data_IF_465262487797
#
_entry.id   IF_465262487797
#
_cell.length_a   1.000
_cell.length_b   1.000
_cell.length_c   1.000
_cell.angle_alpha   90.00
_cell.angle_beta   90.00
_cell.angle_gamma   90.00
#
_symmetry.space_group_name_H-M   'P 1'
#
loop_
_entity.id
_entity.type
_entity.pdbx_description
1 polymer ?
#
# COMPACT_ATOMS: atom_id res chain seq x y z
N UNK A 1 -11.87 -54.28 -36.32
CA UNK A 1 -11.08 -53.24 -36.40
C UNK A 1 -11.73 -52.69 -35.04
N UNK A 2 -11.45 -52.58 -33.88
CA UNK A 2 -11.86 -51.76 -32.89
C UNK A 2 -11.15 -52.23 -31.75
N UNK A 3 -10.27 -51.92 -31.55
CA UNK A 3 -8.84 -51.89 -30.81
C UNK A 3 -7.17 -50.80 -30.30
N UNK A 4 -7.93 -49.60 -31.42
CA UNK A 4 -7.30 -48.69 -31.49
C UNK A 4 -6.96 -47.34 -31.09
N UNK A 5 -8.45 -46.92 -30.71
CA UNK A 5 -8.75 -45.80 -30.22
C UNK A 5 -8.69 -45.66 -28.32
N UNK A 6 -8.60 -46.66 -27.73
CA UNK A 6 -8.14 -46.42 -25.87
C UNK A 6 -7.06 -45.99 -25.74
N UNK A 7 -6.18 -45.88 -26.07
CA UNK A 7 -4.60 -45.90 -25.81
C UNK A 7 -4.39 -44.27 -26.19
N UNK A 8 -5.21 -43.38 -26.53
CA UNK A 8 -4.82 -42.20 -27.03
C UNK A 8 -5.49 -41.23 -25.99
N UNK A 9 -6.16 -41.63 -25.01
CA UNK A 9 -7.19 -40.54 -24.16
C UNK A 9 -6.32 -40.65 -23.10
N UNK A 10 -5.16 -41.85 -22.81
CA UNK A 10 -4.70 -41.42 -21.54
C UNK A 10 -3.42 -41.16 -21.55
N UNK A 11 -2.54 -40.70 -22.54
CA UNK A 11 -1.58 -39.92 -22.32
C UNK A 11 -1.81 -38.06 -22.42
N UNK A 12 -2.41 -37.70 -23.15
CA UNK A 12 -3.34 -36.21 -22.86
C UNK A 12 -3.53 -35.86 -21.58
N UNK A 13 -4.17 -36.51 -21.04
CA UNK A 13 -4.84 -36.17 -19.84
C UNK A 13 -4.07 -35.89 -18.50
N UNK A 14 -2.55 -36.78 -18.74
CA UNK A 14 -1.18 -36.62 -17.44
C UNK A 14 -0.71 -35.03 -17.95
N UNK A 15 -0.60 -34.28 -19.34
CA UNK A 15 -0.21 -33.20 -19.28
C UNK A 15 -0.48 -32.23 -18.87
N UNK A 16 -2.16 -32.27 -18.62
CA UNK A 16 -2.76 -31.04 -18.32
C UNK A 16 -2.19 -31.03 -16.49
N UNK A 17 -2.75 -32.31 -16.10
CA UNK A 17 -2.14 -32.20 -14.74
C UNK A 17 -1.30 -31.73 -14.42
N UNK A 18 -0.32 -31.81 -14.65
CA UNK A 18 1.15 -31.38 -14.68
C UNK A 18 1.42 -29.62 -15.24
N UNK A 19 0.88 -28.99 -15.99
CA UNK A 19 0.72 -28.35 -16.30
C UNK A 19 0.15 -27.01 -15.40
N UNK A 20 -0.94 -27.68 -14.57
CA UNK A 20 -2.02 -26.68 -13.68
C UNK A 20 -0.80 -26.91 -11.97
N UNK A 21 -0.13 -27.64 -12.00
CA UNK A 21 0.85 -27.17 -10.48
C UNK A 21 1.81 -25.79 -10.58
N UNK A 22 2.18 -25.69 -11.77
CA UNK A 22 3.23 -24.74 -12.27
C UNK A 22 2.68 -23.14 -12.05
N UNK A 23 1.42 -22.86 -12.21
CA UNK A 23 0.19 -21.92 -12.61
C UNK A 23 -0.10 -21.58 -11.33
N UNK A 24 0.31 -21.99 -10.00
CA UNK A 24 -0.23 -21.68 -8.50
C UNK A 24 0.48 -20.70 -8.04
N UNK A 25 1.56 -20.07 -8.65
CA UNK A 25 2.44 -18.90 -8.29
C UNK A 25 1.20 -18.04 -8.48
N UNK A 26 -0.02 -18.26 -7.46
CA UNK A 26 -1.43 -17.21 -7.53
C UNK A 26 -0.39 -16.13 -6.79
N UNK A 27 -0.43 -14.79 -7.39
CA UNK A 27 0.13 -14.01 -6.56
C UNK A 27 -0.85 -13.19 -5.60
N UNK A 28 -0.06 -13.42 -4.63
CA UNK A 28 -0.17 -13.47 -2.77
C UNK A 28 -0.80 -12.29 -2.94
N UNK A 29 -1.50 -11.19 -3.35
CA UNK A 29 -1.85 -9.70 -3.10
C UNK A 29 -3.05 -10.14 -2.00
N UNK A 30 -2.87 -9.21 -1.01
CA UNK A 30 -3.31 -9.16 -0.03
C UNK A 30 -4.79 -8.37 -0.10
N UNK A 31 -6.13 -8.85 0.07
CA UNK A 31 -7.46 -7.93 -0.04
C UNK A 31 -7.73 -6.45 -0.65
N UNK A 32 -8.22 -6.39 -1.91
CA UNK A 32 -8.68 -5.06 -2.16
C UNK A 32 -8.64 -3.97 -0.64
N UNK A 33 -8.36 -2.56 -0.89
CA UNK A 33 -8.83 -1.28 0.35
C UNK A 33 -9.57 -1.10 0.04
N UNK A 34 -10.86 -0.67 0.96
CA UNK A 34 -12.33 -0.33 0.27
C UNK A 34 -12.05 1.29 0.14
N UNK A 35 -13.30 2.19 -0.13
CA UNK A 35 -13.07 3.19 -0.69
C UNK A 35 -12.87 4.09 0.70
N UNK A 36 -13.06 3.74 1.67
CA UNK A 36 -12.82 4.65 2.88
C UNK A 36 -11.40 4.71 2.84
N UNK A 37 -10.75 3.42 2.68
CA UNK A 37 -9.00 3.69 2.70
C UNK A 37 -8.28 4.55 1.62
N UNK A 38 -8.75 4.30 0.33
CA UNK A 38 -8.30 5.05 -0.47
C UNK A 38 -8.30 6.50 -0.26
N UNK A 39 -10.02 7.17 0.52
CA UNK A 39 -10.14 8.31 0.62
C UNK A 39 -9.07 8.83 1.53
N UNK A 40 -8.37 8.28 2.71
CA UNK A 40 -7.94 8.57 3.78
C UNK A 40 -6.55 8.29 2.93
N UNK A 41 -6.04 7.61 2.28
CA UNK A 41 -4.59 7.73 2.22
C UNK A 41 -4.10 8.79 0.90
N UNK A 42 -5.49 9.22 0.00
CA UNK A 42 -5.62 10.19 -0.90
C UNK A 42 -5.47 11.87 -0.19
N UNK A 43 -5.87 12.11 1.29
CA UNK A 43 -6.32 12.90 1.79
C UNK A 43 -4.76 13.21 2.73
N UNK A 44 -3.88 12.63 2.68
CA UNK A 44 -3.11 12.29 3.20
C UNK A 44 -1.14 12.76 2.20
N UNK A 45 -1.86 12.18 1.25
CA UNK A 45 -0.69 11.94 0.09
C UNK A 45 -0.87 13.17 -0.77
N UNK A 46 -2.16 13.74 -1.08
CA UNK A 46 -1.96 14.46 -1.50
C UNK A 46 -2.18 14.56 -3.44
N UNK A 47 -2.68 15.22 -3.93
CA UNK A 47 -3.00 14.64 -5.68
C UNK A 47 -1.30 16.03 -6.66
N UNK A 48 -0.77 15.15 -7.22
CA UNK A 48 0.05 15.96 -8.35
C UNK A 48 -0.08 15.05 -9.89
N UNK A 49 -0.63 16.19 -10.32
CA UNK A 49 -0.49 15.81 -12.05
C UNK A 49 0.35 15.88 -13.38
N UNK A 50 1.39 16.05 -12.30
CA UNK A 50 2.91 15.97 -13.40
C UNK A 50 3.98 15.75 -12.22
N UNK A 51 5.19 15.25 -12.65
CA UNK A 51 6.19 14.47 -11.45
C UNK A 51 6.79 15.48 -10.84
N UNK A 52 6.87 16.16 -9.47
CA UNK A 52 7.57 16.88 -8.71
C UNK A 52 8.31 16.14 -8.03
N UNK A 53 9.89 16.73 -7.78
CA UNK A 53 10.80 16.44 -6.73
C UNK A 53 10.02 16.34 -5.30
N UNK A 54 9.99 15.33 -4.13
CA UNK A 54 9.56 14.80 -2.89
C UNK A 54 10.99 15.97 -2.34
N UNK A 55 10.80 15.85 -1.18
CA UNK A 55 11.72 16.62 -0.33
C UNK A 55 13.06 15.99 0.14
N UNK A 56 13.08 14.78 -0.66
CA UNK A 56 14.58 14.09 -0.54
C UNK A 56 15.20 14.21 -2.17
N UNK A 57 14.53 14.69 -3.41
CA UNK A 57 14.88 15.57 -4.60
C UNK A 57 14.30 14.44 -5.94
N UNK A 58 13.27 13.13 -5.25
CA UNK A 58 12.62 11.91 -5.95
C UNK A 58 11.92 12.69 -6.28
N UNK A 59 11.62 11.82 -7.81
CA UNK A 59 10.41 12.67 -9.19
C UNK A 59 9.32 11.72 -8.55
N UNK A 60 8.19 12.63 -8.10
CA UNK A 60 6.88 11.32 -7.75
C UNK A 60 5.56 11.81 -8.53
N UNK A 61 4.46 11.34 -8.47
CA UNK A 61 3.48 11.53 -9.39
C UNK A 61 2.05 11.19 -8.57
N UNK A 62 0.75 12.02 -8.93
CA UNK A 62 -0.37 11.10 -8.64
C UNK A 62 -0.45 11.37 -6.61
N UNK A 63 -0.76 10.23 -6.37
CA UNK A 63 -1.07 10.02 -4.89
C UNK A 63 0.55 9.08 -4.27
N UNK A 64 1.54 10.28 -4.54
CA UNK A 64 2.89 9.33 -3.63
C UNK A 64 3.43 8.20 -4.52
N UNK A 65 3.20 8.43 -5.96
CA UNK A 65 3.87 7.38 -6.77
C UNK A 65 5.30 8.08 -7.23
N UNK A 66 6.03 7.11 -6.95
CA UNK A 66 7.96 7.21 -7.31
C UNK A 66 8.62 6.65 -8.08
N UNK A 67 8.74 7.32 -9.47
CA UNK A 67 9.34 7.05 -10.40
C UNK A 67 10.13 6.78 -10.81
N UNK A 68 10.10 5.28 -11.05
CA UNK A 68 11.47 4.34 -11.60
C UNK A 68 11.86 4.54 -12.84
N UNK A 69 11.32 5.30 -14.02
CA UNK A 69 12.38 5.35 -14.98
C UNK A 69 12.58 6.58 -15.18
N UNK A 70 13.85 7.24 -15.90
CA UNK A 70 14.36 8.78 -16.24
C UNK A 70 12.93 9.49 -16.92
N UNK A 71 12.36 10.98 -15.83
CA UNK A 71 11.53 11.13 -16.64
C UNK A 71 10.11 10.62 -16.38
N UNK A 72 9.90 9.91 -15.70
CA UNK A 72 8.73 8.82 -15.32
C UNK A 72 7.85 8.44 -16.66
N UNK A 73 8.88 8.40 -17.62
CA UNK A 73 7.92 7.53 -18.81
C UNK A 73 6.96 6.80 -18.72
N UNK A 74 7.24 6.09 -17.75
CA UNK A 74 6.30 4.75 -17.41
C UNK A 74 4.56 5.21 -17.15
N UNK A 75 4.59 6.40 -16.78
CA UNK A 75 3.09 7.31 -16.73
C UNK A 75 2.80 8.31 -17.39
N UNK A 76 1.95 8.39 -18.40
CA UNK A 76 1.20 9.31 -19.86
C UNK A 76 0.71 10.48 -18.31
N UNK A 77 1.60 11.53 -18.44
CA UNK A 77 0.65 12.99 -17.67
C UNK A 77 0.59 14.04 -18.76
N UNK A 78 -0.72 14.80 -18.16
CA UNK A 78 -0.64 15.43 -16.54
C UNK A 78 -1.94 13.91 -16.55
N UNK A 79 -1.57 13.61 -14.89
CA UNK A 79 -2.57 12.59 -14.81
C UNK A 79 -3.77 12.94 -14.61
N UNK A 80 -5.66 12.52 -14.84
CA UNK A 80 -6.20 12.54 -14.27
C UNK A 80 -6.55 12.12 -12.69
N UNK A 81 -7.31 12.61 -11.68
CA UNK A 81 -7.77 12.03 -10.24
C UNK A 81 -7.73 10.32 -10.53
N UNK A 82 -8.58 10.22 -11.75
CA UNK A 82 -8.96 8.98 -11.89
C UNK A 82 -7.79 8.38 -12.07
N UNK A 83 -6.87 8.43 -12.95
CA UNK A 83 -6.07 7.43 -13.31
C UNK A 83 -4.85 7.72 -12.25
N UNK A 84 -4.66 8.67 -11.47
CA UNK A 84 -4.13 8.72 -10.43
C UNK A 84 -4.15 7.40 -9.34
N UNK A 85 -6.12 7.56 -8.83
CA UNK A 85 -6.51 6.64 -8.26
C UNK A 85 -5.97 5.05 -8.64
N UNK A 86 -6.12 4.74 -10.07
CA UNK A 86 -5.82 3.51 -10.69
C UNK A 86 -4.30 2.96 -10.16
N UNK A 87 -3.32 4.37 -10.87
CA UNK A 87 -1.90 3.87 -10.31
C UNK A 87 -1.68 3.85 -8.71
N UNK A 88 -2.38 4.14 -8.01
CA UNK A 88 -1.94 4.45 -6.13
C UNK A 88 -2.45 2.73 -6.01
N UNK A 89 -3.29 2.44 -6.61
CA UNK A 89 -4.63 0.72 -6.45
C UNK A 89 -3.68 -0.19 -6.72
N UNK A 90 -2.74 0.36 -7.87
CA UNK A 90 -1.35 -0.67 -8.46
C UNK A 90 -0.40 -0.41 -7.19
N UNK A 91 -0.48 0.57 -6.53
CA UNK A 91 1.21 0.70 -5.90
C UNK A 91 1.03 0.09 -4.76
N UNK A 92 -0.76 0.17 -3.85
CA UNK A 92 -1.04 -0.62 -2.87
C UNK A 92 -0.83 -1.75 -2.61
N UNK A 93 -0.42 -2.52 -3.90
CA UNK A 93 -0.20 -4.09 -4.17
C UNK A 93 0.31 -4.55 -2.93
N UNK A 94 1.97 -4.18 -3.17
CA UNK A 94 2.95 -4.62 -2.03
C UNK A 94 2.96 -4.74 -0.53
N UNK A 95 2.04 -3.42 -0.29
CA UNK A 95 1.47 -3.32 1.35
C UNK A 95 0.37 -3.99 1.84
N UNK A 96 -0.23 -3.88 0.57
CA UNK A 96 -1.96 -4.78 1.00
C UNK A 96 -0.81 -6.49 1.03
N UNK A 97 -0.25 -6.96 0.42
CA UNK A 97 1.17 -8.34 0.62
C UNK A 97 1.49 -8.64 1.63
N UNK A 98 2.16 -7.12 1.93
CA UNK A 98 3.03 -6.76 3.35
C UNK A 98 2.12 -7.34 4.38
N UNK A 99 0.88 -6.63 4.52
CA UNK A 99 0.09 -6.90 5.90
C UNK A 99 -0.52 -8.33 6.05
N UNK A 100 -0.89 -8.32 4.55
CA UNK A 100 -1.68 -9.80 4.58
C UNK A 100 -0.20 -11.16 5.10
N UNK A 101 0.88 -11.08 4.63
CA UNK A 101 2.00 -11.90 4.80
C UNK A 101 2.29 -11.66 6.44
N UNK A 102 2.03 -10.47 6.43
CA UNK A 102 2.78 -10.47 8.07
C UNK A 102 1.96 -10.99 8.84
N UNK A 103 0.67 -11.15 9.19
CA UNK A 103 -0.32 -11.61 10.19
C UNK A 103 -0.20 -12.92 10.36
N UNK A 104 -0.58 -13.71 11.09
CA UNK A 104 -1.29 -15.08 10.98
C UNK A 104 -2.85 -15.44 10.62
N UNK A 105 -3.16 -16.46 10.60
CA UNK A 105 -4.75 -16.98 9.65
C UNK A 105 -5.35 -16.73 11.11
N UNK A 106 -5.25 -16.98 12.26
CA UNK A 106 -5.80 -16.55 13.11
C UNK A 106 -6.25 -14.86 13.20
N UNK A 107 -5.38 -14.20 12.62
CA UNK A 107 -5.75 -12.25 13.15
C UNK A 107 -7.47 -12.72 11.69
N UNK A 108 -8.33 -12.18 12.58
CA UNK A 108 -9.53 -11.34 12.03
C UNK A 108 -10.03 -9.96 11.89
N UNK A 109 -9.57 -9.45 10.95
CA UNK A 109 -9.57 -7.79 10.36
C UNK A 109 -10.74 -7.57 9.63
N UNK A 110 -11.44 -6.73 9.79
CA UNK A 110 -12.44 -6.37 9.41
C UNK A 110 -11.81 -5.19 7.63
N UNK A 111 -12.58 -4.61 6.90
CA UNK A 111 -11.93 -3.62 6.10
C UNK A 111 -11.45 -2.65 6.32
N UNK A 112 -12.11 -1.94 7.68
CA UNK A 112 -11.94 -0.80 8.03
C UNK A 112 -10.39 -0.80 8.63
N UNK A 113 -10.10 -1.90 9.49
CA UNK A 113 -8.79 -2.10 10.27
C UNK A 113 -7.78 -2.43 9.20
N UNK A 114 -7.55 -3.43 8.23
CA UNK A 114 -7.30 -3.92 7.36
C UNK A 114 -6.55 -2.60 6.58
N UNK A 115 -7.62 -1.60 6.16
CA UNK A 115 -7.41 -0.77 5.61
C UNK A 115 -6.22 0.61 6.64
N UNK A 116 -6.89 0.73 7.68
CA UNK A 116 -5.52 1.33 8.33
C UNK A 116 -4.04 0.55 8.40
N UNK A 117 -4.25 -0.39 8.74
CA UNK A 117 -3.03 -1.16 8.44
C UNK A 117 -1.75 -1.01 7.65
N UNK A 118 -3.00 -0.82 6.28
CA UNK A 118 -2.44 -0.55 4.21
C UNK A 118 -1.75 0.85 4.54
N UNK A 119 -2.72 1.46 4.84
CA UNK A 119 -2.42 3.33 4.94
C UNK A 119 -1.58 3.32 5.86
N UNK A 120 -1.42 2.80 6.67
CA UNK A 120 -0.31 2.71 7.32
C UNK A 120 1.39 2.39 7.44
N UNK A 121 1.21 1.21 6.63
CA UNK A 121 1.89 0.63 6.12
C UNK A 121 2.67 1.47 4.30
N UNK A 122 1.96 1.68 4.11
CA UNK A 122 2.10 2.70 2.52
C UNK A 122 3.26 3.67 3.19
N UNK A 123 2.93 4.43 4.03
CA UNK A 123 3.02 5.51 4.61
C UNK A 123 4.95 5.01 5.57
N UNK A 124 5.07 4.11 6.12
CA UNK A 124 5.93 3.69 7.25
C UNK A 124 7.02 2.77 6.22
N UNK A 125 5.99 2.13 4.86
CA UNK A 125 6.96 1.35 4.73
C UNK A 125 6.64 0.28 4.43
N UNK A 126 6.62 -1.06 3.75
CA UNK A 126 6.47 -2.66 4.18
C UNK A 126 7.22 -3.54 5.78
N UNK A 127 8.29 -2.97 5.25
CA UNK A 127 9.65 -3.60 6.29
C UNK A 127 9.09 -2.96 7.64
N UNK A 128 9.20 -2.14 8.24
CA UNK A 128 8.96 -1.20 9.38
C UNK A 128 7.53 -1.65 9.89
N UNK A 129 6.48 -2.02 8.82
CA UNK A 129 4.93 -2.92 9.41
C UNK A 129 5.35 -3.90 9.78
N UNK A 130 5.97 -4.35 8.77
CA UNK A 130 6.30 -6.30 9.61
C UNK A 130 7.25 -6.22 10.42
N UNK A 131 8.18 -6.22 10.84
CA UNK A 131 9.04 -6.05 12.46
C UNK A 131 8.56 -5.40 13.29
N UNK A 132 7.15 -4.55 13.46
CA UNK A 132 6.40 -3.73 14.58
C UNK A 132 5.95 -4.78 15.42
N UNK A 133 5.78 -3.64 16.20
CA UNK A 133 5.40 -4.31 17.66
C UNK A 133 3.83 -4.79 17.19
N UNK A 134 3.15 -4.00 16.83
CA UNK A 134 1.58 -3.53 16.26
C UNK A 134 1.33 -5.24 15.55
N UNK A 135 2.18 -5.57 14.56
CA UNK A 135 1.89 -6.81 14.12
C UNK A 135 2.13 -7.94 14.93
N UNK A 136 3.49 -8.02 15.70
CA UNK A 136 3.66 -9.03 16.98
C UNK A 136 2.20 -8.97 17.51
N UNK A 137 1.40 -8.02 18.18
CA UNK A 137 0.61 -8.36 18.88
C UNK A 137 -0.75 -8.89 18.59
N UNK A 138 -0.86 -8.28 17.48
CA UNK A 138 -2.24 -9.35 16.46
C UNK A 138 -1.76 -10.32 16.39
N UNK A 139 -0.53 -10.98 15.92
CA UNK A 139 -0.42 -12.22 16.16
C UNK A 139 -0.60 -13.48 17.23
N UNK A 140 -0.15 -12.30 18.31
CA UNK A 140 -0.59 -12.97 19.66
C UNK A 140 -1.83 -12.94 19.66
N UNK A 141 -2.94 -13.19 19.18
CA UNK A 141 -4.33 -12.96 19.41
C UNK A 141 -5.05 -12.07 20.03
N UNK A 142 -3.94 -10.74 20.41
CA UNK A 142 -4.70 -9.11 21.26
C UNK A 142 -6.02 -8.14 20.17
N UNK A 143 -6.94 -8.35 20.65
CA UNK A 143 -7.82 -7.36 20.20
C UNK A 143 -7.33 -6.16 19.14
N UNK A 144 -8.06 -6.56 17.20
CA UNK A 144 -7.09 -5.70 16.63
C UNK A 144 -7.85 -3.70 17.15
N UNK A 145 -8.91 -3.66 17.46
CA UNK A 145 -9.14 -2.37 17.92
C UNK A 145 -8.54 -1.96 19.00
N UNK A 146 -7.95 -2.61 19.89
CA UNK A 146 -7.24 -2.26 21.04
C UNK A 146 -5.16 -2.19 20.55
N UNK A 147 -5.05 -2.89 19.84
CA UNK A 147 -4.04 -2.67 19.41
C UNK A 147 -3.61 -1.94 18.45
N UNK A 148 -4.33 -1.38 17.70
CA UNK A 148 -4.47 -0.72 16.72
C UNK A 148 -4.19 0.86 17.31
N UNK A 149 -5.50 0.77 18.10
CA UNK A 149 -5.78 2.19 19.11
C UNK A 149 -4.46 2.60 19.97
N UNK A 150 -3.43 1.65 20.33
CA UNK A 150 -2.12 2.00 21.01
C UNK A 150 -0.92 1.96 20.53
N UNK A 151 -0.96 1.20 19.29
CA UNK A 151 0.68 1.46 18.64
C UNK A 151 0.97 2.13 17.23
N UNK A 152 -0.61 2.26 16.58
CA UNK A 152 -0.48 3.66 15.70
C UNK A 152 0.11 5.10 16.18
N UNK A 153 -0.25 5.26 17.74
CA UNK A 153 0.12 6.88 17.81
C UNK A 153 1.91 6.80 18.04
N UNK A 154 2.32 5.85 18.27
CA UNK A 154 3.67 5.25 18.33
C UNK A 154 4.62 5.71 17.08
N UNK A 155 4.17 5.81 16.17
CA UNK A 155 4.58 6.10 14.54
C UNK A 155 4.14 7.86 13.91
N UNK A 156 5.03 8.61 15.25
CA UNK A 156 4.32 10.07 14.96
C UNK A 156 5.73 10.78 14.71
N UNK A 157 7.14 10.03 14.52
CA UNK A 157 8.62 10.73 14.63
C UNK A 157 8.64 10.62 12.94
N UNK A 158 9.90 11.93 12.92
CA UNK A 158 10.56 12.46 11.70
C UNK A 158 11.31 12.69 11.91
N UNK A 159 12.86 12.42 11.77
CA UNK A 159 14.07 12.72 12.35
C UNK A 159 14.02 12.91 13.53
N UNK A 160 13.76 12.12 14.36
CA UNK A 160 13.79 11.70 15.72
C UNK A 160 12.83 12.67 15.89
N UNK A 161 12.09 13.64 16.03
CA UNK A 161 11.34 14.55 16.12
C UNK A 161 9.68 14.01 15.88
N UNK A 162 8.98 14.38 16.96
CA UNK A 162 7.17 14.49 16.57
C UNK A 162 6.79 15.49 15.30
N UNK A 163 6.31 15.03 14.57
CA UNK A 163 6.03 15.38 13.65
C UNK A 163 4.12 15.33 13.61
N UNK A 164 4.21 16.53 13.27
CA UNK A 164 2.04 16.98 13.69
C UNK A 164 1.39 16.38 12.57
N UNK A 165 2.12 16.40 11.35
CA UNK A 165 1.40 15.59 10.56
C UNK A 165 1.01 14.31 10.45
N UNK A 166 2.28 13.58 11.11
CA UNK A 166 2.30 12.22 11.09
C UNK A 166 0.81 12.11 12.41
N UNK A 167 1.09 12.79 13.67
CA UNK A 167 0.56 12.60 14.75
C UNK A 167 -1.09 12.48 14.30
N UNK A 168 -1.58 13.44 13.10
CA UNK A 168 -3.11 13.52 12.82
C UNK A 168 -2.74 12.23 11.94
N UNK A 169 -1.96 12.11 11.16
CA UNK A 169 -2.49 10.40 10.28
C UNK A 169 -2.74 9.38 11.05
N UNK A 170 -2.07 8.93 12.19
CA UNK A 170 -2.17 8.42 12.99
C UNK A 170 -3.79 8.51 13.60
N UNK A 171 -3.90 9.53 14.48
CA UNK A 171 -5.03 9.78 14.88
C UNK A 171 -6.46 9.08 13.45
N UNK A 172 -6.55 9.50 12.39
CA UNK A 172 -6.65 9.67 11.40
C UNK A 172 -7.37 7.94 10.68
N UNK A 173 -5.98 7.11 11.05
CA UNK A 173 -5.92 5.52 10.87
C UNK A 173 -6.49 4.86 12.00
N UNK A 174 -6.51 5.27 12.91
CA UNK A 174 -7.20 4.76 14.27
C UNK A 174 -8.94 5.27 14.45
N UNK A 175 -9.11 6.42 13.71
CA UNK A 175 -10.48 6.25 13.64
C UNK A 175 -11.45 6.13 12.76
N UNK A 176 -10.44 5.69 11.02
CA UNK A 176 -11.10 4.57 10.22
C UNK A 176 -11.18 3.05 10.97
N UNK A 177 -10.22 2.98 11.31
CA UNK A 177 -10.30 1.50 12.13
C UNK A 177 -11.35 0.88 13.20
N UNK A 178 -11.81 2.10 14.10
CA UNK A 178 -12.55 2.22 14.98
C UNK A 178 -14.26 2.21 14.33
N UNK A 179 -14.10 2.36 13.01
CA UNK A 179 -15.31 2.96 12.38
C UNK A 179 -16.08 1.37 11.88
N UNK A 180 -17.15 1.16 12.36
CA UNK A 180 -17.52 -0.20 12.19
C UNK A 180 -18.14 -0.72 10.55
N UNK A 181 -17.74 -1.83 10.23
CA UNK A 181 -18.41 -2.36 8.78
C UNK A 181 -18.23 -3.50 9.01
N UNK A 182 -19.60 -4.37 8.36
CA UNK A 182 -19.44 -5.82 8.18
C UNK A 182 -18.45 -6.39 6.90
N UNK A 183 -17.58 -5.98 6.71
CA UNK A 183 -16.81 -6.32 6.04
C UNK A 183 -15.69 -6.86 5.91
N UNK A 184 -15.28 -8.29 5.63
CA UNK A 184 -14.29 -9.18 6.60
C UNK A 184 -13.11 -8.65 5.24
N UNK A 185 -11.76 -8.31 5.95
CA UNK A 185 -10.65 -8.43 4.91
C UNK A 185 -9.73 -9.61 5.70
N UNK A 186 -9.76 -10.02 6.77
CA UNK A 186 -8.32 -11.13 6.74
C UNK A 186 -9.48 -12.29 7.69
N UNK A 187 -9.61 -13.16 7.93
CA UNK A 187 -8.13 -13.84 7.04
C UNK A 187 -8.37 -14.05 5.47
N UNK A 188 -7.80 -13.67 5.00
CA UNK A 188 -8.10 -14.25 3.00
C UNK A 188 -8.09 -15.95 3.30
N UNK A 189 -9.39 -16.38 2.41
CA UNK A 189 -9.64 -18.01 2.80
C UNK A 189 -8.59 -18.38 1.70
N UNK A 190 -7.98 -17.79 0.82
CA UNK A 190 -6.70 -18.43 0.03
C UNK A 190 -5.10 -17.86 0.18
N UNK A 191 -5.00 -16.96 1.23
CA UNK A 191 -4.00 -16.89 1.68
C UNK A 191 -2.99 -17.82 2.51
N UNK A 192 -3.57 -19.04 2.85
CA UNK A 192 -3.23 -20.21 3.55
C UNK A 192 -2.18 -20.91 2.38
N UNK A 193 -2.70 -21.00 0.83
CA UNK A 193 -2.08 -21.41 -0.01
C UNK A 193 -0.66 -20.58 -0.38
N UNK A 194 -0.71 -19.21 -0.38
CA UNK A 194 0.40 -17.97 -0.42
C UNK A 194 1.51 -18.07 0.77
N UNK A 195 1.28 -18.74 1.60
CA UNK A 195 2.71 -18.88 2.59
C UNK A 195 3.70 -20.09 2.39
N UNK A 196 2.65 -21.19 1.93
CA UNK A 196 2.90 -22.41 1.24
C UNK A 196 4.14 -22.07 0.21
N UNK A 197 3.69 -21.05 -0.70
CA UNK A 197 4.56 -20.78 -2.19
C UNK A 197 5.48 -20.43 -1.39
N UNK A 198 5.83 -19.31 -0.48
CA UNK A 198 6.68 -18.64 0.19
C UNK A 198 8.16 -19.58 0.72
N UNK A 199 7.41 -20.63 1.55
CA UNK A 199 8.07 -21.40 1.96
C UNK A 199 8.40 -21.98 1.07
N UNK A 200 7.99 -22.58 -0.13
CA UNK A 200 8.94 -23.43 -0.99
C UNK A 200 9.71 -22.87 -1.87
N UNK A 201 9.96 -21.84 -2.08
CA UNK A 201 10.74 -20.78 -2.90
C UNK A 201 11.57 -20.21 -2.02
N UNK A 202 11.96 -20.29 -0.63
CA UNK A 202 13.30 -20.67 -0.15
C UNK A 202 14.64 -20.78 -0.05
N UNK A 203 14.31 -22.48 -0.98
CA UNK A 203 15.05 -23.20 -1.31
C UNK A 203 15.69 -22.84 -2.39
N UNK A 204 15.05 -21.98 -3.24
CA UNK A 204 15.59 -21.24 -4.54
C UNK A 204 16.39 -19.93 -3.75
N UNK A 205 17.75 -19.45 -4.36
CA UNK A 205 18.08 -18.10 -3.82
C UNK A 205 17.73 -17.10 -5.08
N UNK A 206 16.51 -16.51 -4.67
CA UNK A 206 15.90 -15.57 -5.52
C UNK A 206 16.62 -13.98 -5.49
N UNK A 207 17.95 -13.77 -6.14
CA UNK A 207 18.37 -12.65 -7.23
C UNK A 207 17.55 -11.67 -7.41
N UNK A 208 17.11 -10.86 -7.05
CA UNK A 208 16.63 -9.27 -7.87
C UNK A 208 15.19 -8.90 -7.66
N UNK A 209 14.51 -8.82 -6.14
CA UNK A 209 14.10 -7.40 -6.11
C UNK A 209 14.61 -6.80 -4.64
N UNK A 210 15.50 -5.90 -5.69
CA UNK A 210 16.36 -5.20 -4.62
C UNK A 210 15.49 -4.27 -3.66
N UNK A 211 15.31 -4.54 -2.03
CA UNK A 211 14.81 -3.57 -1.16
C UNK A 211 15.18 -2.49 -0.97
N UNK A 212 16.30 -1.81 -1.78
CA UNK A 212 16.66 -0.43 -1.76
C UNK A 212 15.10 0.45 -2.71
N UNK A 213 14.35 0.15 -3.37
CA UNK A 213 13.43 0.85 -3.82
C UNK A 213 11.92 0.83 -2.96
N UNK A 214 11.90 -0.27 -2.02
CA UNK A 214 10.69 0.06 -0.64
C UNK A 214 11.00 0.79 0.38
N UNK A 215 12.10 0.84 0.97
CA UNK A 215 12.48 1.66 2.45
C UNK A 215 12.99 2.76 1.52
N UNK A 216 12.70 3.54 0.40
CA UNK A 216 12.83 4.55 -0.04
C UNK A 216 11.46 5.97 0.21
N UNK A 217 10.56 5.21 -0.10
CA UNK A 217 9.40 5.26 -0.24
C UNK A 217 9.12 5.65 1.51
N UNK A 218 9.58 5.20 2.28
CA UNK A 218 9.67 5.76 4.15
C UNK A 218 9.71 7.18 4.39
N UNK A 219 10.79 7.89 3.56
CA UNK A 219 11.53 8.85 3.31
C UNK A 219 10.50 10.21 2.51
N UNK A 220 10.00 9.70 1.49
CA UNK A 220 8.87 10.38 0.66
C UNK A 220 7.85 11.12 1.53
N UNK A 221 7.22 10.22 2.08
CA UNK A 221 5.97 10.55 2.79
C UNK A 221 6.28 11.59 4.04
N UNK A 222 7.10 10.52 4.99
CA UNK A 222 7.55 12.04 6.07
C UNK A 222 7.53 13.49 5.26
N UNK A 223 8.66 13.35 4.57
CA UNK A 223 8.91 14.52 3.88
C UNK A 223 7.11 15.75 2.92
N UNK A 224 6.44 14.65 2.16
CA UNK A 224 5.22 15.28 2.10
C UNK A 224 4.39 15.55 2.92
N UNK A 225 4.01 15.25 3.95
CA UNK A 225 3.39 15.91 5.08
C UNK A 225 3.59 17.16 5.56
N UNK A 226 5.05 18.03 5.34
CA UNK A 226 5.64 18.93 5.54
C UNK A 226 4.71 19.69 4.42
N UNK A 227 4.56 19.72 3.14
CA UNK A 227 4.09 20.53 2.31
C UNK A 227 2.36 21.24 1.99
N UNK A 228 1.79 19.77 2.81
CA UNK A 228 0.39 20.25 2.77
C UNK A 228 -0.12 21.24 3.99
N UNK A 229 1.19 21.96 4.68
CA UNK A 229 0.89 22.95 5.57
C UNK A 229 1.81 24.58 4.92
N UNK A 230 2.27 24.22 3.76
CA UNK A 230 2.21 25.63 2.86
C UNK A 230 1.38 26.11 2.62
N UNK A 231 0.06 25.32 1.81
CA UNK A 231 -1.37 25.84 1.61
C UNK A 231 -2.22 26.59 2.44
N UNK A 232 -2.30 26.04 3.62
CA UNK A 232 -3.00 26.23 4.65
C UNK A 232 -2.85 27.51 5.72
N UNK A 233 -1.34 28.07 5.40
CA UNK A 233 -1.26 29.28 6.04
C UNK A 233 -1.14 30.70 5.13
N UNK A 234 -1.46 30.65 3.94
CA UNK A 234 -1.08 31.77 3.47
C UNK A 234 -2.66 32.73 3.06
N UNK A 235 -3.41 32.23 3.69
CA UNK A 235 -4.79 32.91 4.01
C UNK A 235 -4.16 34.79 4.53
N UNK A 236 -3.51 35.08 3.68
CA UNK A 236 -3.09 36.49 3.72
C UNK A 236 -3.94 37.39 2.10
N UNK A 237 -4.88 37.93 2.35
CA UNK A 237 -5.44 39.21 1.54
C UNK A 237 -4.26 39.91 0.98
N UNK A 238 -4.01 39.65 -0.30
CA UNK A 238 -3.61 40.68 -1.19
C UNK A 238 -4.71 41.18 -2.06
N UNK A 239 -5.05 42.81 -1.39
CA UNK A 239 -5.94 43.45 -2.04
C UNK A 239 -5.64 43.91 -3.60
N UNK A 240 -6.36 43.54 -4.40
CA UNK A 240 -6.01 43.51 -5.93
C UNK A 240 -6.34 45.09 -6.39
N UNK A 241 -5.14 45.75 -6.19
CA UNK A 241 -5.53 47.54 -7.10
C UNK A 241 -5.44 47.59 -8.64
N UNK A 242 -6.14 47.91 -8.99
CA UNK A 242 -5.99 48.03 -10.54
C UNK A 242 -5.05 48.94 -10.98
N UNK A 243 -4.01 49.11 -11.82
CA UNK A 243 -3.31 50.43 -12.18
C UNK A 243 -4.19 50.95 -13.38
N UNK A 244 -4.31 52.01 -12.59
CA UNK A 244 -5.36 53.11 -13.89
C UNK A 244 -4.03 53.49 -15.30
N UNK A 245 -4.97 53.63 -16.55
CA UNK A 245 -4.16 54.11 -17.43
C UNK A 245 -4.05 55.48 -17.05
N UNK A 246 -3.21 56.49 -17.50
CA UNK A 246 -2.58 57.90 -17.71
C UNK A 246 -1.37 58.34 -17.98
N UNK A 247 -1.69 58.50 -19.54
CA UNK A 247 -0.90 59.16 -20.91
C UNK A 247 0.65 59.49 -21.16
#
# INVERSE_FOLDING_TARGET
MHLSILIAAALSVVSSVLASSILEARQCIGPHVNKATLALIKEFEGFVPRPEPDPIGLPTVGYGHLCKTKGCKEVKFPLSKGTATTLLKKDLRSFQQAITLSTKTAVKLNANQYGALVSWAYNVGPNAARSSSLISRLNQGEDPNQVIAQELPKWRLAGGKVFEGLVRRRKAEVKLAKTPTKSKALPQQHAVSCKVAASVSSGYRFRGLDGAHLDRVHMIHVAQTSRAKQFSNTGGAKTFQPRGRGV
#
